data_IF_730699158385
#
_entry.id   IF_730699158385
#
_cell.length_a   1.000
_cell.length_b   1.000
_cell.length_c   1.000
_cell.angle_alpha   90.00
_cell.angle_beta   90.00
_cell.angle_gamma   90.00
#
_symmetry.space_group_name_H-M   'P 1'
#
loop_
_entity.id
_entity.type
_entity.pdbx_description
1 polymer ?
#
# COMPACT_ATOMS: atom_id res chain seq x y z
N UNK A 1 -28.48 14.21 9.40
CA UNK A 1 -27.84 14.20 8.04
C UNK A 1 -28.23 13.30 7.24
N UNK A 2 -28.24 13.46 5.64
CA UNK A 2 -28.34 12.21 4.84
C UNK A 2 -27.32 11.51 4.68
N UNK A 3 -27.37 10.16 4.66
CA UNK A 3 -26.14 9.53 4.66
C UNK A 3 -25.49 9.70 3.23
N UNK A 4 -24.24 9.81 2.91
CA UNK A 4 -23.65 10.00 1.41
C UNK A 4 -23.08 8.83 1.34
N UNK A 5 -23.08 8.38 0.07
CA UNK A 5 -22.11 7.42 -0.68
C UNK A 5 -21.41 7.26 -1.43
N UNK A 6 -20.74 7.06 -1.49
CA UNK A 6 -19.55 7.12 -2.92
C UNK A 6 -20.40 6.11 -3.56
N UNK A 7 -20.83 5.86 -4.88
CA UNK A 7 -21.69 4.54 -5.34
C UNK A 7 -20.72 4.24 -6.63
N UNK A 8 -19.99 3.08 -7.06
CA UNK A 8 -19.50 2.94 -8.68
C UNK A 8 -20.20 1.35 -8.91
N UNK A 9 -19.83 1.34 -10.79
CA UNK A 9 -20.15 0.21 -11.36
C UNK A 9 -18.83 -1.10 -10.39
N UNK A 10 -19.62 -1.83 -10.15
CA UNK A 10 -18.53 -2.96 -9.58
C UNK A 10 -17.69 -3.58 -10.66
N UNK A 11 -16.66 -3.53 -10.26
CA UNK A 11 -15.64 -4.11 -11.32
C UNK A 11 -14.43 -5.10 -10.41
N UNK A 12 -14.32 -6.19 -10.93
CA UNK A 12 -13.28 -6.96 -10.37
C UNK A 12 -11.76 -5.93 -10.01
N UNK A 13 -11.13 -5.15 -10.28
CA UNK A 13 -10.34 -3.89 -10.09
C UNK A 13 -10.92 -3.63 -8.84
N UNK A 14 -11.62 -3.34 -8.85
CA UNK A 14 -12.45 -2.08 -7.18
C UNK A 14 -12.35 -3.31 -6.17
N UNK A 15 -13.22 -3.91 -6.52
CA UNK A 15 -12.95 -5.04 -5.26
C UNK A 15 -12.06 -5.91 -4.99
N UNK A 16 -11.16 -6.24 -5.65
CA UNK A 16 -9.53 -6.47 -5.23
C UNK A 16 -8.89 -5.58 -4.64
N UNK A 17 -9.10 -4.15 -5.13
CA UNK A 17 -8.45 -3.07 -4.17
C UNK A 17 -9.08 -3.32 -2.67
N UNK A 18 -10.29 -3.09 -2.55
CA UNK A 18 -10.21 -2.98 -1.25
C UNK A 18 -10.11 -4.34 -0.92
N UNK A 19 -10.40 -5.43 -1.33
CA UNK A 19 -10.32 -6.93 -0.66
C UNK A 19 -8.58 -6.68 -0.36
N UNK A 20 -7.71 -6.28 -1.34
CA UNK A 20 -6.06 -6.11 -0.77
C UNK A 20 -5.70 -5.35 0.83
N UNK A 21 -6.27 -4.09 0.48
CA UNK A 21 -6.51 -3.02 1.31
C UNK A 21 -6.81 -3.30 3.07
N UNK A 22 -7.76 -4.28 3.12
CA UNK A 22 -8.03 -4.99 4.04
C UNK A 22 -7.21 -6.04 4.17
N UNK A 23 -6.81 -6.94 3.66
CA UNK A 23 -5.52 -7.69 4.18
C UNK A 23 -4.27 -7.38 4.23
N UNK A 24 -3.88 -6.14 4.05
CA UNK A 24 -2.62 -5.34 4.61
C UNK A 24 -2.80 -4.14 5.41
N UNK A 25 -4.38 -4.15 5.72
CA UNK A 25 -3.98 -3.01 7.22
C UNK A 25 -4.42 -4.20 8.43
N UNK A 26 -5.73 -3.56 8.87
CA UNK A 26 -5.88 -4.66 10.07
C UNK A 26 -7.47 -5.55 9.68
N UNK A 27 -7.58 -6.75 10.86
CA UNK A 27 -8.54 -7.54 10.43
C UNK A 27 -9.90 -6.53 11.09
N UNK A 28 -10.79 -7.21 10.27
CA UNK A 28 -12.66 -6.48 10.60
C UNK A 28 -12.68 -5.45 10.37
N UNK A 29 -11.96 -4.23 9.27
CA UNK A 29 -12.17 -3.08 8.75
C UNK A 29 -13.57 -3.44 7.69
N UNK A 30 -14.41 -2.22 7.94
CA UNK A 30 -15.30 -2.46 6.73
C UNK A 30 -14.75 -1.50 5.13
N UNK A 31 -15.64 -1.55 4.57
CA UNK A 31 -14.94 -0.83 3.05
C UNK A 31 -15.13 0.82 3.48
N UNK A 32 -16.19 1.42 4.27
CA UNK A 32 -15.91 2.61 4.65
C UNK A 32 -15.11 3.23 5.24
N UNK A 33 -14.09 2.30 6.31
CA UNK A 33 -13.08 2.24 7.16
C UNK A 33 -11.88 2.72 6.01
N UNK A 34 -11.98 1.92 5.43
CA UNK A 34 -11.00 1.23 4.43
C UNK A 34 -10.46 2.42 3.25
N UNK A 35 -11.65 3.07 2.82
CA UNK A 35 -11.93 3.87 1.73
C UNK A 35 -11.21 5.43 3.10
N UNK A 36 -11.83 5.73 3.80
CA UNK A 36 -11.41 6.95 4.49
C UNK A 36 -10.17 7.05 5.06
N UNK A 37 -9.24 5.89 5.47
CA UNK A 37 -7.86 5.66 5.76
C UNK A 37 -7.04 5.86 5.10
N UNK A 38 -7.99 5.15 3.58
CA UNK A 38 -7.13 5.69 2.30
C UNK A 38 -6.92 6.96 1.91
N UNK A 39 -8.40 7.67 1.77
CA UNK A 39 -8.31 8.86 2.26
C UNK A 39 -7.32 10.13 3.20
N UNK A 40 -7.17 9.34 4.20
CA UNK A 40 -6.39 10.07 5.36
C UNK A 40 -4.53 10.36 4.38
N UNK A 41 -4.49 8.86 4.63
CA UNK A 41 -3.13 8.86 3.18
C UNK A 41 -2.93 9.74 2.04
N UNK A 42 -3.96 9.58 1.77
CA UNK A 42 -4.20 10.44 0.31
C UNK A 42 -3.56 12.10 0.60
N UNK A 43 -4.80 12.62 1.31
CA UNK A 43 -4.61 14.04 1.57
C UNK A 43 -3.28 14.25 2.30
N UNK A 44 -2.91 13.76 3.35
CA UNK A 44 -1.74 14.03 3.83
C UNK A 44 -0.41 14.02 3.15
N UNK A 45 -0.14 13.00 2.10
CA UNK A 45 0.72 12.64 1.48
C UNK A 45 1.02 13.34 0.12
N UNK A 46 -0.22 13.94 -0.24
CA UNK A 46 -0.49 14.68 -1.93
C UNK A 46 1.10 14.72 -2.82
N UNK A 47 2.12 15.20 -1.88
CA UNK A 47 3.44 15.70 -2.38
C UNK A 47 4.52 14.84 -3.29
N UNK A 48 3.93 13.23 -2.12
CA UNK A 48 5.02 12.47 -1.92
C UNK A 48 4.58 11.05 -3.06
N UNK A 49 3.15 11.51 -3.49
CA UNK A 49 2.69 10.11 -4.47
C UNK A 49 3.21 10.49 -6.03
N UNK A 50 3.80 9.77 -6.57
CA UNK A 50 3.43 9.42 -7.73
C UNK A 50 2.31 8.88 -8.72
N UNK A 51 1.05 10.02 -8.61
CA UNK A 51 0.16 10.27 -9.38
C UNK A 51 0.01 9.74 -10.79
N UNK A 52 1.11 9.95 -11.48
CA UNK A 52 1.20 9.08 -12.76
C UNK A 52 1.36 7.53 -12.99
N UNK A 53 2.45 7.62 -11.74
CA UNK A 53 2.90 5.81 -11.49
C UNK A 53 1.57 5.10 -11.37
N UNK A 54 0.48 5.59 -10.61
CA UNK A 54 -0.71 5.32 -9.97
C UNK A 54 -1.89 4.97 -10.93
N UNK A 55 -1.84 6.13 -12.08
CA UNK A 55 -2.34 5.71 -13.28
C UNK A 55 -2.53 4.43 -14.19
N UNK A 56 -1.22 4.17 -14.45
CA UNK A 56 -0.70 3.34 -15.11
C UNK A 56 -1.06 1.78 -14.31
N UNK A 57 -0.24 1.65 -13.03
CA UNK A 57 -0.51 0.43 -12.52
C UNK A 57 -1.79 -0.33 -12.32
N UNK A 58 -1.62 -1.69 -13.50
CA UNK A 58 -2.62 -2.33 -13.34
C UNK A 58 -3.14 -3.49 -12.32
N UNK A 59 -3.59 -3.07 -11.54
CA UNK A 59 -4.15 -4.11 -9.99
C UNK A 59 -4.25 -5.92 -10.95
N UNK A 60 -3.28 -6.54 -10.47
CA UNK A 60 -2.87 -8.40 -11.22
C UNK A 60 -3.89 -8.74 -9.95
N UNK A 61 -4.21 -8.96 -9.06
CA UNK A 61 -5.27 -9.47 -8.60
C UNK A 61 -6.57 -9.96 -8.84
N UNK A 62 -7.31 -10.72 -9.62
CA UNK A 62 -8.67 -10.92 -9.95
C UNK A 62 -9.20 -11.02 -8.61
N UNK A 63 -10.65 -10.79 -8.52
CA UNK A 63 -11.75 -10.65 -7.79
C UNK A 63 -12.22 -11.97 -8.07
N UNK A 64 -11.91 -13.19 -7.26
CA UNK A 64 -12.51 -14.55 -7.55
C UNK A 64 -14.29 -14.54 -6.89
N UNK A 65 -14.87 -14.09 -7.64
CA UNK A 65 -16.58 -14.11 -7.21
C UNK A 65 -17.29 -13.22 -8.06
N UNK A 66 -18.53 -13.77 -7.57
CA UNK A 66 -19.90 -12.93 -8.53
C UNK A 66 -19.65 -11.41 -8.06
N UNK A 67 -19.70 -11.07 -9.20
CA UNK A 67 -19.65 -9.11 -9.13
C UNK A 67 -21.28 -8.86 -8.84
N UNK A 68 -21.42 -7.73 -7.31
CA UNK A 68 -22.52 -7.55 -7.10
C UNK A 68 -23.22 -6.64 -8.33
N UNK A 69 -24.83 -6.62 -7.98
CA UNK A 69 -25.01 -5.51 -9.14
C UNK A 69 -24.82 -4.25 -9.06
N UNK A 70 -24.57 -3.85 -7.50
CA UNK A 70 -24.01 -2.01 -7.01
C UNK A 70 -23.31 -2.12 -6.41
N UNK A 71 -22.46 -1.41 -6.38
CA UNK A 71 -21.29 -1.45 -5.56
C UNK A 71 -20.91 0.01 -4.44
N UNK A 72 -21.66 0.09 -3.26
CA UNK A 72 -21.84 1.62 -2.74
C UNK A 72 -21.00 1.27 -1.25
N UNK A 73 -20.05 2.29 -1.42
CA UNK A 73 -19.62 2.22 -0.04
C UNK A 73 -19.73 3.84 0.70
N UNK A 74 -20.35 3.59 2.11
CA UNK A 74 -20.47 4.94 3.26
C UNK A 74 -19.79 5.80 3.35
N UNK A 75 -19.36 7.12 3.01
CA UNK A 75 -18.83 8.16 3.68
C UNK A 75 -18.74 8.47 4.59
N UNK A 76 -17.89 7.93 5.49
CA UNK A 76 -17.89 8.78 7.08
C UNK A 76 -17.32 9.89 6.98
N UNK A 77 -16.70 10.91 6.37
CA UNK A 77 -16.10 12.08 6.30
C UNK A 77 -16.41 12.74 5.32
N UNK A 78 -17.15 13.77 5.02
CA UNK A 78 -17.66 14.42 3.95
C UNK A 78 -16.84 15.57 3.15
N UNK A 79 -16.00 15.76 4.37
CA UNK A 79 -14.94 16.96 4.38
C UNK A 79 -13.68 16.34 3.35
N UNK A 80 -13.18 15.59 4.11
CA UNK A 80 -12.40 14.42 3.97
C UNK A 80 -12.69 14.06 2.48
N UNK A 81 -13.83 13.85 2.16
CA UNK A 81 -13.92 12.59 0.72
C UNK A 81 -13.96 13.88 -0.37
N UNK A 82 -14.52 15.15 -0.03
CA UNK A 82 -14.19 16.45 -0.74
C UNK A 82 -12.44 17.09 -0.99
N UNK A 83 -12.05 16.68 -0.28
CA UNK A 83 -10.44 16.72 -0.10
C UNK A 83 -9.82 16.01 -0.97
N UNK A 84 -10.19 14.61 -0.63
CA UNK A 84 -9.75 13.84 -1.88
C UNK A 84 -9.97 13.50 -3.38
N UNK A 85 -11.01 14.47 -3.89
CA UNK A 85 -11.79 14.72 -5.03
C UNK A 85 -11.02 16.24 -5.38
N UNK A 86 -10.43 17.25 -4.64
CA UNK A 86 -10.01 18.14 -4.84
C UNK A 86 -8.26 17.85 -5.32
N UNK A 87 -7.96 16.70 -4.28
CA UNK A 87 -6.10 16.05 -4.83
C UNK A 87 -6.01 15.52 -5.52
N UNK A 88 -6.78 14.83 -6.41
CA UNK A 88 -7.31 13.95 -7.48
C UNK A 88 -7.62 15.12 -9.07
N UNK A 89 -8.54 15.88 -8.70
CA UNK A 89 -8.75 17.09 -9.60
C UNK A 89 -7.47 17.83 -10.06
N UNK A 90 -6.36 18.54 -9.03
CA UNK A 90 -5.42 19.20 -9.22
C UNK A 90 -4.21 18.14 -9.64
N UNK A 91 -4.44 16.71 -9.34
CA UNK A 91 -2.79 15.98 -9.58
C UNK A 91 -2.74 15.33 -11.36
N UNK A 92 -4.08 15.57 -11.78
CA UNK A 92 -4.55 14.95 -12.92
C UNK A 92 -5.06 16.13 -14.05
N UNK A 93 -5.37 17.41 -13.72
CA UNK A 93 -5.72 18.73 -14.11
C UNK A 93 -7.13 18.40 -14.95
N UNK A 94 -7.78 17.69 -13.94
CA UNK A 94 -9.39 17.50 -14.86
C UNK A 94 -10.66 17.96 -13.59
N UNK A 95 -11.45 18.59 -14.12
CA UNK A 95 -12.95 18.90 -13.78
C UNK A 95 -13.89 18.41 -13.03
N UNK A 96 -13.80 16.82 -13.05
CA UNK A 96 -14.46 15.74 -12.63
C UNK A 96 -13.52 14.52 -12.46
N UNK A 97 -13.97 13.98 -11.29
CA UNK A 97 -13.43 12.52 -10.61
C UNK A 97 -14.64 11.78 -10.25
N UNK A 98 -14.67 10.21 -11.56
CA UNK A 98 -15.70 9.49 -10.83
C UNK A 98 -15.11 9.47 -10.09
N UNK A 99 -16.40 8.06 -9.65
CA UNK A 99 -16.16 7.72 -8.30
C UNK A 99 -15.40 5.95 -8.13
N UNK A 100 -15.41 5.67 -9.48
CA UNK A 100 -14.21 4.51 -9.39
C UNK A 100 -12.92 5.00 -9.80
N UNK A 101 -12.74 6.39 -10.24
CA UNK A 101 -11.53 6.36 -10.44
C UNK A 101 -10.79 6.78 -8.78
N UNK A 102 -11.64 7.73 -8.40
CA UNK A 102 -10.89 8.15 -6.74
C UNK A 102 -10.83 7.01 -5.95
N UNK A 103 -11.50 6.25 -5.76
CA UNK A 103 -11.99 4.70 -5.76
C UNK A 103 -10.10 4.25 -5.47
N UNK A 104 -9.85 4.15 -6.92
CA UNK A 104 -9.08 3.27 -7.51
C UNK A 104 -7.71 3.82 -7.52
N UNK A 105 -7.82 5.36 -7.12
CA UNK A 105 -6.78 6.41 -6.73
C UNK A 105 -6.05 6.22 -5.36
N UNK A 106 -7.30 6.31 -4.76
CA UNK A 106 -6.85 6.33 -3.45
C UNK A 106 -6.25 4.87 -2.69
N UNK A 107 -7.19 3.79 -3.16
CA UNK A 107 -7.00 2.30 -2.85
C UNK A 107 -5.26 2.42 -3.22
N UNK A 108 -4.97 2.44 -4.60
CA UNK A 108 -3.72 2.10 -4.97
C UNK A 108 -2.64 2.68 -4.20
N UNK A 109 -2.76 4.30 -4.02
CA UNK A 109 -2.22 4.66 -2.88
C UNK A 109 -1.81 4.23 -1.61
N UNK A 110 -3.31 4.08 -0.97
CA UNK A 110 -3.22 3.31 0.32
C UNK A 110 -2.38 1.83 0.80
N UNK A 111 -2.70 1.20 -0.64
CA UNK A 111 -1.86 -0.26 -0.89
C UNK A 111 -0.31 -0.20 -0.70
N UNK A 112 -0.01 0.55 -1.93
CA UNK A 112 1.46 1.13 -2.05
C UNK A 112 2.11 1.67 -0.64
N UNK A 113 1.31 2.62 -0.02
CA UNK A 113 2.07 2.53 1.25
C UNK A 113 2.06 1.42 2.57
N UNK A 114 1.15 0.39 2.35
CA UNK A 114 0.27 -0.82 3.22
C UNK A 114 1.76 -1.55 2.99
N UNK A 115 2.00 -1.52 2.26
CA UNK A 115 3.18 -2.60 1.42
C UNK A 115 4.37 -2.56 1.62
N UNK A 116 4.68 -1.39 1.70
CA UNK A 116 6.36 -0.86 1.86
C UNK A 116 6.12 -1.21 3.49
N UNK A 117 5.25 -0.67 4.16
CA UNK A 117 5.73 -0.71 5.42
C UNK A 117 5.40 -2.22 6.38
N UNK A 118 4.65 -2.81 5.16
CA UNK A 118 4.72 -4.11 5.53
C UNK A 118 5.58 -5.06 5.40
N UNK A 119 6.83 -4.81 4.49
CA UNK A 119 8.08 -5.04 4.04
C UNK A 119 9.00 -4.79 4.94
N UNK A 120 8.81 -3.24 5.52
CA UNK A 120 9.58 -2.77 6.60
C UNK A 120 9.32 -3.62 8.16
N UNK A 121 8.56 -4.05 8.41
CA UNK A 121 8.22 -4.56 9.85
C UNK A 121 8.19 -6.17 9.49
N UNK A 122 8.16 -6.55 8.34
CA UNK A 122 8.87 -8.29 8.35
C UNK A 122 10.32 -8.09 8.44
N UNK A 123 11.09 -6.92 7.80
CA UNK A 123 12.84 -7.08 7.82
C UNK A 123 12.78 -6.63 9.18
N UNK A 124 12.08 -6.42 9.99
CA UNK A 124 11.83 -6.14 11.89
C UNK A 124 11.45 -6.37 12.57
N UNK A 125 10.48 -8.15 11.69
CA UNK A 125 10.18 -9.01 12.94
C UNK A 125 10.95 -10.18 12.64
N UNK A 126 11.84 -10.24 11.55
CA UNK A 126 12.56 -11.09 11.56
C UNK A 126 13.66 -11.47 12.36
N UNK A 127 13.94 -9.91 12.57
CA UNK A 127 15.08 -9.50 13.75
C UNK A 127 15.01 -9.85 15.61
N UNK A 128 13.54 -10.27 15.26
CA UNK A 128 13.06 -11.02 16.89
C UNK A 128 12.81 -12.52 16.49
N UNK A 129 13.87 -13.40 16.47
CA UNK A 129 13.89 -14.53 16.57
C UNK A 129 15.87 -14.92 17.74
N UNK A 130 15.45 -15.78 18.75
CA UNK A 130 16.32 -15.98 19.64
C UNK A 130 17.40 -16.77 18.93
N UNK A 131 18.46 -15.62 19.11
CA UNK A 131 19.68 -16.18 18.74
C UNK A 131 20.67 -17.18 19.67
N UNK A 132 20.96 -18.59 19.28
CA UNK A 132 21.82 -19.72 20.05
C UNK A 132 22.57 -19.96 18.91
N UNK A 133 22.74 -19.90 17.52
CA UNK A 133 23.35 -20.69 16.40
C UNK A 133 23.98 -19.32 15.71
N UNK A 134 25.58 -19.78 16.17
CA UNK A 134 26.61 -18.62 15.37
C UNK A 134 26.29 -18.89 14.12
N UNK A 135 26.13 -20.07 13.13
CA UNK A 135 26.17 -20.51 11.90
C UNK A 135 24.90 -20.16 10.65
N UNK A 136 24.02 -19.27 11.49
CA UNK A 136 22.67 -18.45 11.51
C UNK A 136 22.69 -16.75 11.37
N UNK A 137 23.81 -16.96 12.14
CA UNK A 137 24.22 -15.23 12.25
C UNK A 137 25.18 -15.03 10.98
N UNK A 138 26.03 -15.96 10.31
CA UNK A 138 26.84 -16.07 9.57
C UNK A 138 26.07 -16.06 8.12
N UNK A 139 24.98 -16.64 8.23
CA UNK A 139 24.38 -16.86 6.74
C UNK A 139 23.52 -15.64 6.67
N UNK A 140 23.19 -15.12 7.90
CA UNK A 140 22.47 -13.70 7.98
C UNK A 140 23.36 -12.61 7.78
N UNK A 141 24.61 -12.49 8.63
CA UNK A 141 25.68 -11.59 7.63
C UNK A 141 26.04 -11.36 6.40
N UNK A 142 26.33 -12.54 5.58
CA UNK A 142 26.02 -13.06 4.40
C UNK A 142 25.09 -12.78 3.35
N UNK A 143 23.98 -12.88 3.81
CA UNK A 143 22.88 -11.81 2.82
C UNK A 143 22.92 -10.83 2.79
N UNK A 144 22.53 -9.95 4.09
CA UNK A 144 22.51 -8.91 3.81
C UNK A 144 23.72 -7.94 3.55
N UNK A 145 24.93 -8.63 3.35
CA UNK A 145 26.37 -8.64 2.79
C UNK A 145 25.91 -8.47 1.18
N UNK A 146 25.56 -9.36 0.50
CA UNK A 146 25.27 -9.80 -0.60
C UNK A 146 23.91 -8.81 -1.17
N UNK A 147 23.34 -8.40 -0.13
CA UNK A 147 22.28 -7.32 -0.66
C UNK A 147 22.80 -6.06 -0.58
N UNK A 148 24.01 -5.61 -0.72
CA UNK A 148 24.51 -4.49 -0.54
C UNK A 148 25.37 -4.51 -1.96
N UNK A 149 24.79 -3.84 -3.22
CA UNK A 149 25.79 -3.52 -4.20
C UNK A 149 27.00 -2.93 -4.09
N UNK A 150 28.08 -3.09 -3.04
CA UNK A 150 29.48 -2.30 -2.89
C UNK A 150 30.12 -3.23 -2.54
N UNK A 151 30.77 -4.40 -3.49
CA UNK A 151 31.91 -4.89 -3.88
C UNK A 151 33.64 -4.53 -3.10
N UNK A 152 33.37 -3.10 -2.74
CA UNK A 152 34.83 -2.46 -2.12
C UNK A 152 34.42 -2.76 -0.31
N UNK A 153 33.35 -2.96 -0.03
CA UNK A 153 32.91 -2.92 1.45
C UNK A 153 33.09 -4.83 1.61
N UNK A 154 32.33 -5.29 0.63
CA UNK A 154 32.04 -6.69 0.74
C UNK A 154 33.72 -7.73 1.03
N UNK A 155 34.69 -6.57 0.45
CA UNK A 155 36.27 -7.71 0.55
C UNK A 155 37.01 -7.29 1.48
N UNK A 156 36.28 -6.02 2.45
CA UNK A 156 37.13 -5.68 3.38
C UNK A 156 36.37 -6.41 4.73
N UNK A 157 34.62 -6.79 4.38
CA UNK A 157 34.26 -7.46 5.70
C UNK A 157 35.16 -9.07 5.19
N UNK A 158 34.86 -9.50 4.59
CA UNK A 158 35.16 -10.74 4.27
C UNK A 158 36.98 -10.74 4.76
N UNK A 159 37.88 -10.15 4.62
CA UNK A 159 39.29 -10.24 4.92
C UNK A 159 39.33 -10.18 6.37
N UNK A 160 39.02 -9.02 6.86
CA UNK A 160 38.64 -9.50 8.54
C UNK A 160 38.14 -10.36 9.26
N UNK A 161 37.25 -11.74 8.57
CA UNK A 161 36.98 -12.48 8.80
C UNK A 161 37.88 -14.21 8.95
N UNK A 162 38.97 -13.40 7.65
CA UNK A 162 39.75 -14.61 7.61
C UNK A 162 41.62 -13.96 8.57
N UNK A 163 41.16 -13.07 9.27
CA UNK A 163 42.36 -12.83 10.31
C UNK A 163 42.23 -13.46 11.48
N UNK A 164 40.89 -14.10 12.24
CA UNK A 164 40.60 -14.62 13.35
C UNK A 164 40.92 -16.35 12.92
#
# INVERSE_FOLDING_TARGET
MSEKYASAKPTEEILSLFKRAKELDADGLGNPEILERGGHYLVENESKIDFKGLSRKKYHETYKGVLPASFKVRINDSELYSKMVRVIQNAYNIKRVMTPFLMRITLSAYIGYLEKNSTENVTKKEIEVSTEDIDVLKLKAISLILNLEDKEHLEQVINSLEEE
#
